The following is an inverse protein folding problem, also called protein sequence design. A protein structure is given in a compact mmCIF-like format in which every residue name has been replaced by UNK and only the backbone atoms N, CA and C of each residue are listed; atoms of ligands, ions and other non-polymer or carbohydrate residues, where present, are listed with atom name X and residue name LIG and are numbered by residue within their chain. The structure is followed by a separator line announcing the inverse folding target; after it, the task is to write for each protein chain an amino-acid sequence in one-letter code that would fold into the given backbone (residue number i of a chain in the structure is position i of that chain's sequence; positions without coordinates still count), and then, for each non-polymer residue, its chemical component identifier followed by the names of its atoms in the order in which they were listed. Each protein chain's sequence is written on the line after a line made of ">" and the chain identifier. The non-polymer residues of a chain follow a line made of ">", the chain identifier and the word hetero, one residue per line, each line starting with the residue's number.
data_IF_065834354748
#
_entry.id   IF_065834354748
#
_cell.length_a   1.000
_cell.length_b   1.000
_cell.length_c   1.000
_cell.angle_alpha   90.00
_cell.angle_beta   90.00
_cell.angle_gamma   90.00
#
_symmetry.space_group_name_H-M   'P 1'
#
loop_
_entity.id
_entity.type
_entity.pdbx_description
1 polymer ?
#
# COMPACT_ATOMS: atom_id res chain seq x y z
N UNK A 1 14.55 15.30 -6.49
CA UNK A 1 13.70 13.78 -6.62
C UNK A 1 13.71 13.01 -5.51
N UNK A 2 14.48 12.58 -4.76
CA UNK A 2 14.57 11.83 -3.48
C UNK A 2 13.64 12.51 -2.25
N UNK A 3 13.12 13.70 -2.02
CA UNK A 3 12.33 14.49 -0.99
C UNK A 3 10.82 13.97 -0.91
N UNK A 4 10.38 13.92 -2.48
CA UNK A 4 8.74 13.82 -2.30
C UNK A 4 9.12 11.70 -2.86
N UNK A 5 9.00 10.94 -1.62
CA UNK A 5 8.76 9.54 -1.70
C UNK A 5 8.56 8.75 -0.73
N UNK A 6 7.12 8.78 -0.77
CA UNK A 6 6.54 7.65 -0.52
C UNK A 6 5.72 6.47 -0.24
N UNK A 7 6.72 5.37 0.02
CA UNK A 7 6.60 3.73 0.27
C UNK A 7 6.83 3.01 0.62
N UNK A 8 6.77 2.02 1.01
CA UNK A 8 7.10 0.60 2.09
C UNK A 8 8.94 1.35 2.02
N UNK A 9 9.33 0.83 3.02
CA UNK A 9 11.06 1.16 3.19
C UNK A 9 12.06 -0.03 2.88
N UNK A 10 11.33 -1.20 2.66
CA UNK A 10 11.81 -2.67 2.24
C UNK A 10 12.26 -2.55 0.98
N UNK A 11 10.92 -3.58 0.02
CA UNK A 11 10.64 -3.69 -0.76
C UNK A 11 10.56 -2.39 -2.12
N UNK A 12 10.10 -1.02 -1.11
CA UNK A 12 10.27 0.13 -2.05
C UNK A 12 11.57 0.90 -2.25
N UNK A 13 12.35 0.04 -1.60
CA UNK A 13 13.74 0.96 -1.85
C UNK A 13 14.64 0.15 -3.31
N UNK A 14 14.30 -0.55 -4.01
CA UNK A 14 13.93 -0.73 -5.30
C UNK A 14 14.02 0.51 -6.08
N UNK A 15 12.85 1.77 -5.53
CA UNK A 15 12.95 3.14 -6.60
C UNK A 15 14.24 3.69 -6.48
N UNK A 16 14.14 4.03 -5.08
CA UNK A 16 15.58 5.10 -4.84
C UNK A 16 16.95 4.29 -5.18
N UNK A 17 16.95 3.28 -5.48
CA UNK A 17 18.14 2.86 -6.15
C UNK A 17 17.81 2.96 -8.07
N UNK A 18 16.84 2.50 -8.05
CA UNK A 18 16.35 3.48 -10.14
C UNK A 18 16.65 4.59 -9.82
N UNK A 19 16.27 5.65 -9.34
CA UNK A 19 16.57 7.44 -9.43
C UNK A 19 18.06 7.29 -9.49
N UNK A 20 18.99 7.06 -8.12
CA UNK A 20 20.40 6.93 -8.15
C UNK A 20 20.92 6.79 -9.28
N UNK A 21 20.50 5.70 -9.86
CA UNK A 21 21.49 5.03 -11.02
C UNK A 21 20.96 6.30 -12.63
N UNK A 22 19.63 6.63 -12.40
CA UNK A 22 19.44 7.79 -13.19
C UNK A 22 19.95 9.14 -12.98
N UNK A 23 19.76 9.49 -11.67
CA UNK A 23 20.47 10.90 -11.77
C UNK A 23 22.20 10.97 -11.91
N UNK A 24 22.70 9.82 -11.60
CA UNK A 24 24.27 9.52 -12.00
C UNK A 24 24.07 9.48 -13.40
N UNK A 25 23.56 8.49 -14.10
CA UNK A 25 23.98 8.99 -15.89
C UNK A 25 23.56 10.23 -16.06
N UNK A 26 22.53 10.99 -15.85
CA UNK A 26 22.45 11.97 -16.17
C UNK A 26 23.65 13.11 -15.81
N UNK A 27 24.16 13.15 -14.79
CA UNK A 27 25.86 13.64 -14.01
C UNK A 27 26.35 13.28 -15.44
N UNK A 28 26.55 12.01 -15.72
CA UNK A 28 27.74 11.61 -16.79
C UNK A 28 27.42 12.05 -17.92
N UNK A 29 26.35 13.69 -18.25
CA UNK A 29 26.17 14.18 -19.43
C UNK A 29 24.93 13.34 -20.28
N UNK A 30 24.16 12.22 -19.55
CA UNK A 30 23.08 11.57 -20.88
C UNK A 30 21.68 12.68 -20.07
N UNK A 31 21.13 12.85 -21.42
CA UNK A 31 19.68 13.60 -21.80
C UNK A 31 18.55 13.24 -20.62
N UNK A 32 18.48 12.92 -19.71
CA UNK A 32 17.31 12.12 -18.73
C UNK A 32 16.37 13.43 -18.41
N UNK A 33 15.13 13.83 -19.19
CA UNK A 33 14.03 14.66 -18.66
C UNK A 33 13.76 14.00 -17.28
N UNK A 34 13.40 15.40 -16.02
CA UNK A 34 13.22 15.46 -15.00
C UNK A 34 11.68 14.20 -15.11
N UNK A 35 10.92 14.63 -16.00
CA UNK A 35 9.29 14.06 -16.17
C UNK A 35 9.68 12.63 -15.81
N UNK A 36 10.86 12.17 -16.99
CA UNK A 36 11.03 10.65 -16.72
C UNK A 36 10.91 10.01 -15.23
N UNK A 37 12.28 10.71 -14.63
CA UNK A 37 12.22 10.26 -12.92
C UNK A 37 11.54 10.73 -12.15
N UNK A 38 10.09 11.44 -12.75
CA UNK A 38 9.37 11.72 -11.49
C UNK A 38 8.29 11.08 -11.75
N UNK A 39 7.92 10.77 -13.04
CA UNK A 39 6.72 9.25 -13.67
C UNK A 39 7.72 7.98 -12.88
N UNK A 40 8.55 7.43 -12.99
CA UNK A 40 9.13 6.41 -12.84
C UNK A 40 8.68 6.33 -10.96
N UNK A 41 9.46 7.41 -10.76
CA UNK A 41 8.97 7.17 -9.02
C UNK A 41 7.66 6.96 -8.75
N UNK A 42 6.71 8.39 -9.08
CA UNK A 42 5.56 8.26 -8.78
C UNK A 42 4.74 6.70 -9.07
N UNK A 43 5.24 6.23 -10.44
CA UNK A 43 4.21 5.44 -10.99
C UNK A 43 4.74 3.82 -10.31
N UNK A 44 5.59 3.99 -9.54
CA UNK A 44 5.74 2.68 -8.71
C UNK A 44 6.06 3.14 -7.10
N UNK A 45 5.81 4.06 -6.71
CA UNK A 45 5.44 3.86 -5.17
C UNK A 45 4.41 3.23 -4.89
N UNK A 46 3.21 3.43 -5.49
CA UNK A 46 1.98 2.75 -5.18
C UNK A 46 2.26 1.34 -4.95
N UNK A 47 2.80 0.34 -6.14
CA UNK A 47 2.43 -0.83 -6.32
C UNK A 47 3.80 -1.64 -5.26
N UNK A 48 5.02 -0.71 -5.37
CA UNK A 48 5.36 -1.47 -4.30
C UNK A 48 5.63 -0.90 -2.43
N UNK A 49 4.35 -0.12 -2.87
CA UNK A 49 4.20 0.21 -1.12
C UNK A 49 3.08 -1.08 -0.55
N UNK A 50 2.35 -1.09 -1.48
CA UNK A 50 1.02 -2.47 -1.62
C UNK A 50 2.24 -3.51 -1.56
N UNK A 51 2.87 -3.86 -2.25
CA UNK A 51 3.68 -5.13 -2.16
C UNK A 51 4.15 -5.65 -0.82
N UNK A 52 5.19 -4.50 -0.69
CA UNK A 52 5.92 -4.17 0.60
C UNK A 52 5.20 -4.36 2.28
N UNK A 53 3.99 -3.56 1.88
CA UNK A 53 2.84 -4.15 3.48
C UNK A 53 2.20 -5.51 3.27
N UNK A 54 2.03 -5.98 2.02
CA UNK A 54 1.43 -7.05 2.20
C UNK A 54 2.79 -8.05 2.32
N UNK A 55 3.79 -8.27 1.83
CA UNK A 55 4.93 -9.45 2.07
C UNK A 55 5.94 -8.99 3.38
N UNK A 56 6.15 -7.56 3.95
CA UNK A 56 7.15 -7.54 4.79
C UNK A 56 6.16 -7.17 5.98
N UNK A 57 5.09 -6.78 6.27
CA UNK A 57 4.38 -6.21 6.99
C UNK A 57 3.16 -7.15 7.49
N UNK A 58 2.51 -7.25 6.38
CA UNK A 58 1.83 -8.27 6.67
C UNK A 58 2.14 -10.25 6.77
N UNK A 59 3.06 -10.59 6.07
CA UNK A 59 3.61 -12.20 6.28
C UNK A 59 5.25 -12.17 7.09
N UNK A 60 5.83 -11.70 6.96
CA UNK A 60 7.49 -11.60 7.77
C UNK A 60 7.60 -10.85 9.02
N UNK A 61 6.54 -9.96 9.42
CA UNK A 61 6.44 -9.45 10.63
C UNK A 61 5.39 -10.56 11.39
N UNK A 62 4.65 -10.96 10.82
CA UNK A 62 3.13 -11.91 11.44
C UNK A 62 4.08 -13.43 11.74
N UNK A 63 5.03 -13.70 10.99
CA UNK A 63 5.81 -15.06 10.95
C UNK A 63 7.18 -14.64 12.73
N UNK A 64 7.98 -13.80 12.59
CA UNK A 64 8.30 -13.15 13.26
C UNK A 64 7.62 -12.95 14.67
N UNK A 65 6.84 -12.15 14.57
CA UNK A 65 6.62 -12.01 16.07
C UNK A 65 5.04 -13.54 16.81
N UNK A 66 4.41 -13.65 15.43
CA UNK A 66 4.15 -15.59 16.09
C UNK A 66 4.95 -16.35 16.69
N UNK A 67 6.12 -16.19 16.21
CA UNK A 67 7.93 -16.98 16.41
C UNK A 67 8.16 -16.69 18.46
N UNK A 68 8.01 -15.26 18.34
CA UNK A 68 8.90 -14.51 19.60
C UNK A 68 7.25 -14.82 20.29
N UNK A 69 6.17 -14.95 20.37
CA UNK A 69 5.12 -14.89 21.42
C UNK A 69 5.00 -16.66 21.86
N UNK A 70 5.39 -17.49 20.84
CA UNK A 70 5.35 -18.84 21.29
C UNK A 70 6.13 -19.54 21.72
N UNK A 71 7.25 -18.83 21.56
CA UNK A 71 8.45 -19.23 22.23
C UNK A 71 8.74 -18.17 24.02
N UNK A 72 7.93 -17.29 23.81
CA UNK A 72 7.55 -17.00 25.12
C UNK A 72 6.71 -17.32 26.02
N UNK A 73 5.19 -17.77 25.48
CA UNK A 73 4.81 -18.94 26.15
C UNK A 73 5.00 -20.52 26.69
N UNK A 74 6.36 -20.61 25.92
CA UNK A 74 7.16 -21.71 26.38
C UNK A 74 8.26 -21.55 27.17
N UNK A 75 8.17 -20.14 28.25
CA UNK A 75 9.65 -19.94 29.13
C UNK A 75 10.90 -19.54 28.16
N UNK A 76 10.84 -19.55 27.19
CA UNK A 76 12.15 -19.53 25.99
C UNK A 76 12.57 -17.70 26.39
N UNK A 77 12.66 -16.96 26.69
CA UNK A 77 13.08 -15.67 26.54
C UNK A 77 14.01 -15.20 25.45
N UNK A 78 15.33 -16.07 25.43
CA UNK A 78 16.67 -15.98 24.98
C UNK A 78 15.78 -16.07 23.68
N UNK A 79 15.53 -17.09 22.90
CA UNK A 79 13.96 -17.51 21.47
C UNK A 79 13.25 -16.31 21.70
N UNK A 80 12.60 -15.72 22.19
CA UNK A 80 11.97 -14.43 22.38
C UNK A 80 12.28 -13.00 21.72
N UNK A 81 13.85 -13.18 22.19
CA UNK A 81 14.62 -11.51 21.80
C UNK A 81 15.30 -11.85 20.23
N UNK A 82 15.34 -13.53 20.26
CA UNK A 82 16.28 -13.51 18.75
C UNK A 82 15.06 -13.01 18.06
N UNK A 83 13.73 -14.00 17.95
CA UNK A 83 12.63 -13.69 16.58
C UNK A 83 12.46 -12.19 16.66
N UNK A 84 12.63 -11.63 17.96
CA UNK A 84 12.63 -9.59 17.65
C UNK A 84 13.15 -9.46 17.15
N UNK A 85 14.44 -9.57 17.23
CA UNK A 85 15.93 -8.65 16.20
C UNK A 85 15.96 -9.71 15.02
N UNK A 86 15.34 -10.82 14.75
CA UNK A 86 15.14 -11.59 13.19
C UNK A 86 14.51 -10.78 12.04
N UNK A 87 13.03 -9.99 12.91
CA UNK A 87 12.24 -8.77 11.82
C UNK A 87 13.32 -7.73 11.45
N UNK A 88 13.66 -6.69 12.30
CA UNK A 88 14.57 -5.52 11.51
C UNK A 88 16.35 -6.38 10.90
N UNK A 89 16.41 -7.54 11.05
CA UNK A 89 17.92 -7.98 10.44
C UNK A 89 16.70 -8.39 8.79
N UNK A 90 15.82 -9.11 8.78
CA UNK A 90 15.26 -9.31 7.30
C UNK A 90 14.73 -7.91 6.78
N UNK A 91 14.56 -7.18 7.19
CA UNK A 91 14.02 -5.45 6.35
C UNK A 91 15.66 -5.27 6.22
N UNK A 92 16.43 -4.93 7.02
CA UNK A 92 17.79 -4.76 6.09
C UNK A 92 18.45 -5.50 5.25
N UNK A 93 18.70 -7.05 5.32
CA UNK A 93 18.36 -7.80 4.22
C UNK A 93 17.92 -7.43 2.54
N UNK A 94 16.53 -7.77 3.19
CA UNK A 94 15.48 -7.13 1.66
C UNK A 94 15.66 -5.60 1.48
N UNK A 95 15.93 -4.58 2.00
CA UNK A 95 15.91 -3.46 1.69
C UNK A 95 17.56 -3.16 1.03
N UNK A 96 18.18 -3.60 1.59
CA UNK A 96 19.73 -3.57 0.49
C UNK A 96 20.14 -4.49 -0.47
N UNK A 97 18.96 -5.56 -1.18
CA UNK A 97 19.03 -6.44 -1.81
C UNK A 97 18.33 -5.53 -2.52
N UNK A 98 17.21 -5.31 -2.57
CA UNK A 98 16.07 -4.14 -2.88
C UNK A 98 16.72 -2.86 -4.24
N UNK A 99 17.73 -2.29 -3.12
CA UNK A 99 18.02 -0.73 -3.35
C UNK A 99 19.01 -1.63 -4.44
N UNK A 100 20.05 -2.51 -3.92
CA UNK A 100 21.04 -2.86 -5.50
C UNK A 100 20.40 -3.39 -6.23
N UNK A 101 19.70 -4.20 -6.56
CA UNK A 101 18.51 -4.44 -7.93
C UNK A 101 17.85 -3.37 -8.72
N UNK A 102 17.51 -2.36 -7.59
CA UNK A 102 16.91 -0.82 -8.26
C UNK A 102 17.76 -0.19 -9.19
N UNK A 103 19.09 -0.23 -8.68
CA UNK A 103 20.39 0.36 -8.98
C UNK A 103 21.17 -0.02 -10.27
N UNK A 104 20.96 -1.31 -10.45
CA UNK A 104 21.17 -2.37 -11.83
C UNK A 104 20.33 -2.32 -12.84
N UNK A 105 18.96 -2.63 -12.19
CA UNK A 105 17.89 -2.31 -13.41
C UNK A 105 18.39 -0.99 -13.79
N UNK A 106 17.90 0.23 -13.19
CA UNK A 106 18.66 1.51 -13.91
C UNK A 106 19.11 1.86 -14.83
N UNK A 107 20.85 1.18 -14.28
CA UNK A 107 21.87 1.43 -15.09
C UNK A 107 21.86 0.59 -16.27
N UNK A 108 21.21 -0.48 -16.49
CA UNK A 108 21.13 -1.16 -17.72
C UNK A 108 20.53 -0.75 -18.42
N UNK A 109 19.31 -0.35 -18.24
CA UNK A 109 18.02 -0.25 -19.00
C UNK A 109 17.51 1.21 -19.56
N UNK A 110 18.69 2.18 -19.24
CA UNK A 110 18.38 4.12 -19.63
C UNK A 110 18.94 3.87 -21.16
N UNK A 111 19.61 3.52 -21.81
CA UNK A 111 20.10 3.79 -23.05
C UNK A 111 19.16 2.91 -24.42
N UNK A 112 18.15 1.79 -23.62
CA UNK A 112 16.85 1.17 -24.27
C UNK A 112 15.57 1.33 -23.83
N UNK A 113 15.23 1.98 -22.70
CA UNK A 113 14.66 2.06 -22.05
C UNK A 113 13.70 3.82 -22.82
N UNK A 114 14.77 4.65 -22.79
CA UNK A 114 14.53 5.90 -23.35
C UNK A 114 14.25 5.75 -25.16
N UNK A 115 14.85 5.31 -25.78
CA UNK A 115 14.46 5.11 -27.38
C UNK A 115 13.12 4.08 -27.39
N UNK A 116 12.53 3.38 -26.98
CA UNK A 116 11.58 2.14 -27.27
C UNK A 116 9.98 2.62 -26.45
N UNK A 117 9.86 3.77 -25.92
CA UNK A 117 8.38 3.95 -25.14
C UNK A 117 8.16 3.06 -24.02
N UNK A 118 9.33 2.19 -23.67
CA UNK A 118 8.80 0.87 -22.92
C UNK A 118 8.42 1.54 -21.32
N UNK A 119 9.15 2.60 -21.04
CA UNK A 119 9.06 3.69 -19.69
C UNK A 119 7.54 3.33 -19.70
N UNK A 120 7.10 4.17 -20.27
CA UNK A 120 5.16 4.34 -20.08
C UNK A 120 4.51 2.95 -20.38
N UNK A 121 5.00 1.88 -20.66
CA UNK A 121 4.39 0.51 -20.53
C UNK A 121 4.68 0.27 -19.23
N UNK A 122 6.01 0.09 -18.97
CA UNK A 122 6.48 -0.10 -17.39
C UNK A 122 5.08 0.70 -16.37
N UNK A 123 5.25 2.21 -16.58
CA UNK A 123 4.44 2.87 -15.66
C UNK A 123 2.87 2.64 -15.72
N UNK A 124 1.83 2.12 -16.55
CA UNK A 124 0.95 1.48 -16.80
C UNK A 124 0.83 0.58 -16.45
N UNK A 125 1.89 -0.48 -16.47
CA UNK A 125 1.33 -1.73 -15.77
C UNK A 125 1.78 -1.65 -14.66
N UNK A 126 2.76 -0.65 -14.12
CA UNK A 126 2.80 -0.71 -12.43
C UNK A 126 1.52 -0.09 -11.57
N UNK A 127 0.76 1.22 -12.57
CA UNK A 127 -0.69 1.74 -11.98
C UNK A 127 -1.53 0.69 -11.98
N UNK A 128 -1.52 0.14 -12.76
CA UNK A 128 -2.53 -0.90 -12.95
C UNK A 128 -2.78 -2.19 -11.45
N UNK A 129 -1.40 -2.20 -11.32
CA UNK A 129 -1.14 -3.68 -10.28
C UNK A 129 -0.93 -2.41 -9.38
N UNK A 130 -0.83 -1.13 -8.67
CA UNK A 130 -0.68 -0.03 -7.98
C UNK A 130 -2.52 -0.08 -7.71
N UNK A 131 -3.18 0.41 -8.68
CA UNK A 131 -4.58 0.62 -8.20
C UNK A 131 -5.34 -0.67 -7.95
N UNK A 132 -5.12 -1.85 -8.67
CA UNK A 132 -5.60 -3.67 -7.78
C UNK A 132 -4.87 -3.79 -7.02
N UNK A 133 -3.83 -3.15 -5.92
CA UNK A 133 -3.46 -3.60 -4.59
C UNK A 133 -3.96 -2.63 -3.49
N UNK A 134 -4.85 -1.40 -3.86
CA UNK A 134 -5.65 -0.51 -3.47
C UNK A 134 -7.00 -0.88 -3.36
N UNK A 135 -7.12 -1.69 -4.47
CA UNK A 135 -8.49 -1.92 -4.53
C UNK A 135 -8.89 -2.99 -3.43
N UNK A 136 -7.74 -3.94 -3.52
CA UNK A 136 -7.76 -4.97 -2.50
C UNK A 136 -8.11 -4.74 -1.38
N UNK A 137 -6.80 -3.55 -0.82
CA UNK A 137 -6.54 -3.07 0.43
C UNK A 137 -7.71 -2.71 0.71
N UNK A 138 -8.11 -1.12 0.31
CA UNK A 138 -9.22 -1.38 0.17
C UNK A 138 -10.48 -2.05 1.31
N UNK A 139 -10.60 -3.06 0.02
CA UNK A 139 -11.72 -4.07 0.92
C UNK A 139 -11.35 -5.28 1.71
N UNK A 140 -10.03 -4.83 2.03
CA UNK A 140 -9.73 -5.92 3.20
C UNK A 140 -9.55 -5.17 4.54
N UNK A 141 -9.05 -3.45 4.45
CA UNK A 141 -9.06 -3.15 5.81
C UNK A 141 -10.57 -1.93 6.18
N UNK A 142 -11.51 -1.86 4.98
CA UNK A 142 -12.50 -1.15 5.18
C UNK A 142 -13.90 -1.97 5.25
N UNK A 143 -13.87 -2.35 6.41
CA UNK A 143 -15.02 -2.52 7.02
C UNK A 143 -16.28 -1.73 7.73
N UNK A 144 -17.50 -2.19 6.96
CA UNK A 144 -18.66 -1.09 7.42
C UNK A 144 -19.56 -2.23 7.65
N UNK A 145 -20.11 -2.41 8.82
CA UNK A 145 -21.60 -2.77 8.83
C UNK A 145 -22.77 -2.39 9.54
N UNK A 146 -24.01 -2.34 9.02
CA UNK A 146 -25.06 -1.68 9.34
C UNK A 146 -25.74 -2.95 10.14
N UNK A 147 -25.98 -2.86 11.79
CA UNK A 147 -27.28 -3.34 12.52
C UNK A 147 -28.44 -3.07 12.32
N UNK A 148 -29.03 -1.84 11.14
CA UNK A 148 -29.91 -1.39 10.63
C UNK A 148 -30.73 -2.64 9.87
N UNK A 149 -31.76 -2.81 10.92
CA UNK A 149 -32.98 -4.24 10.42
C UNK A 149 -34.38 -4.11 10.44
N UNK A 150 -35.33 -4.57 9.56
CA UNK A 150 -36.87 -3.97 9.98
C UNK A 150 -37.31 -5.53 10.63
N UNK A 151 -37.97 -5.34 11.61
CA UNK A 151 -38.55 -6.04 12.80
C UNK A 151 -40.02 -6.77 11.67
N UNK A 152 -39.57 -7.73 11.20
CA UNK A 152 -41.40 -7.97 10.83
C UNK A 152 -41.88 -8.78 11.69
N UNK A 153 -43.51 -9.07 12.43
CA UNK A 153 -43.96 -9.29 13.10
C UNK A 153 -43.78 -11.11 12.69
N UNK A 154 -43.35 -11.74 13.56
CA UNK A 154 -43.58 -13.06 13.19
C UNK A 154 -42.26 -13.92 12.03
N UNK A 155 -41.41 -13.15 12.08
CA UNK A 155 -39.87 -13.44 11.21
C UNK A 155 -38.73 -13.35 11.37
N UNK A 156 -37.70 -13.47 11.50
CA UNK A 156 -36.31 -13.04 11.59
C UNK A 156 -35.79 -11.70 11.28
N UNK A 157 -35.51 -10.91 12.20
CA UNK A 157 -35.43 -9.60 11.38
C UNK A 157 -34.27 -9.84 10.29
N UNK A 158 -35.29 -9.05 8.94
CA UNK A 158 -33.87 -8.87 8.03
C UNK A 158 -33.77 -7.67 8.31
N UNK A 159 -32.09 -8.22 8.12
CA UNK A 159 -30.48 -6.64 8.76
C UNK A 159 -30.92 -6.34 6.61
N UNK A 160 -30.69 -5.66 7.30
CA UNK A 160 -30.26 -4.60 5.73
C UNK A 160 -28.77 -4.71 4.91
N UNK A 161 -27.76 -5.40 6.08
CA UNK A 161 -26.77 -5.68 5.44
C UNK A 161 -27.04 -7.04 4.66
N UNK A 162 -27.60 -7.76 5.22
CA UNK A 162 -27.76 -9.41 4.34
C UNK A 162 -28.00 -8.86 2.77
N UNK A 163 -29.03 -8.04 3.21
CA UNK A 163 -29.71 -7.52 1.21
C UNK A 163 -28.73 -7.30 0.70
N UNK A 164 -27.90 -6.24 1.18
CA UNK A 164 -26.67 -5.53 0.77
C UNK A 164 -25.56 -6.53 -0.03
N UNK A 165 -25.60 -7.78 0.81
CA UNK A 165 -24.05 -8.22 0.70
C UNK A 165 -24.31 -9.36 -0.58
N UNK A 166 -25.97 -10.13 -0.19
CA UNK A 166 -26.09 -10.76 -1.55
C UNK A 166 -26.18 -10.04 -2.84
N UNK A 167 -26.49 -8.55 -2.96
CA UNK A 167 -26.38 -8.17 -4.10
C UNK A 167 -25.05 -7.87 -5.02
N UNK A 168 -24.50 -7.04 -3.89
CA UNK A 168 -22.89 -7.19 -4.07
C UNK A 168 -22.14 -7.21 -2.62
N UNK A 169 -21.09 -7.70 -2.48
CA UNK A 169 -20.51 -8.03 -0.86
C UNK A 169 -19.62 -7.03 -0.68
N UNK A 170 -19.62 -6.10 0.21
CA UNK A 170 -19.24 -4.99 0.28
C UNK A 170 -19.55 -3.80 0.12
N UNK A 171 -20.95 -3.85 -1.19
CA UNK A 171 -21.17 -2.55 -1.44
C UNK A 171 -21.22 -1.18 -0.66
N UNK A 172 -21.17 -1.43 0.57
CA UNK A 172 -20.89 -0.16 1.55
C UNK A 172 -19.70 0.70 1.80
N UNK A 173 -18.39 -0.09 2.22
CA UNK A 173 -17.19 0.25 1.94
C UNK A 173 -17.02 0.97 0.66
N UNK A 174 -17.18 0.25 -0.33
CA UNK A 174 -16.94 0.59 -1.62
C UNK A 174 -17.49 2.54 -2.03
N UNK A 175 -19.33 1.82 -1.47
CA UNK A 175 -19.57 3.30 -1.33
C UNK A 175 -18.71 4.52 -0.62
N UNK A 176 -18.30 4.41 0.43
CA UNK A 176 -17.75 4.96 1.52
C UNK A 176 -16.18 5.75 0.89
N UNK A 177 -15.44 4.84 0.39
CA UNK A 177 -14.53 5.04 -0.30
C UNK A 177 -15.06 6.29 -2.02
N UNK A 178 -15.95 5.43 -2.27
CA UNK A 178 -15.94 6.01 -3.71
C UNK A 178 -16.42 7.46 -3.43
N UNK A 179 -17.29 7.94 -2.23
CA UNK A 179 -17.18 9.19 -2.01
C UNK A 179 -16.80 9.89 -1.17
N UNK A 180 -15.71 9.09 -0.33
CA UNK A 180 -14.43 10.13 -0.45
C UNK A 180 -13.65 10.42 -1.41
N UNK A 181 -13.45 9.34 -2.75
CA UNK A 181 -12.61 9.89 -3.46
C UNK A 181 -13.29 10.74 -4.54
N UNK A 182 -14.16 10.93 -4.80
CA UNK A 182 -15.30 12.14 -5.31
C UNK A 182 -15.42 12.97 -4.54
N UNK A 183 -15.06 13.36 -3.34
CA UNK A 183 -15.14 14.60 -2.39
C UNK A 183 -13.86 15.19 -2.57
N UNK A 184 -12.51 14.47 -2.50
CA UNK A 184 -11.32 14.47 -3.03
C UNK A 184 -11.22 15.21 -3.87
N UNK A 185 -11.50 14.83 -5.20
CA UNK A 185 -11.68 15.31 -6.60
C UNK A 185 -11.95 16.49 -6.56
N UNK A 186 -13.63 16.52 -6.29
CA UNK A 186 -14.31 18.33 -6.05
C UNK A 186 -13.57 18.94 -5.67
N UNK A 187 -13.18 19.19 -4.30
CA UNK A 187 -13.27 19.90 -3.26
C UNK A 187 -11.45 20.05 -3.01
N UNK A 188 -10.72 19.07 -3.41
CA UNK A 188 -8.77 19.68 -3.28
C UNK A 188 -8.77 18.37 -2.02
N UNK A 189 -7.86 18.16 -2.26
CA UNK A 189 -6.52 17.38 -0.48
C UNK A 189 -6.62 18.03 0.35
N UNK A 190 -7.87 18.04 1.39
CA UNK A 190 -7.67 18.58 2.58
C UNK A 190 -7.74 17.31 3.68
N UNK A 191 -6.56 16.38 3.82
CA UNK A 191 -6.96 15.30 4.21
C UNK A 191 -7.22 15.50 5.59
N UNK A 192 -7.24 16.23 6.79
CA UNK A 192 -7.23 16.51 8.54
C UNK A 192 -8.76 16.68 8.32
N UNK A 193 -9.32 18.04 7.46
CA UNK A 193 -10.51 17.72 7.46
C UNK A 193 -11.34 16.21 6.92
N UNK A 194 -11.60 15.84 6.09
CA UNK A 194 -11.88 14.37 6.03
C UNK A 194 -11.63 12.92 7.06
N UNK A 195 -10.85 13.18 7.65
CA UNK A 195 -10.15 12.82 9.13
C UNK A 195 -11.12 12.86 9.88
N UNK A 196 -11.30 14.21 10.01
CA UNK A 196 -12.30 14.63 11.30
C UNK A 196 -13.36 14.35 10.94
N UNK A 197 -14.27 14.42 9.91
CA UNK A 197 -15.77 13.83 9.15
C UNK A 197 -15.63 12.61 9.35
N UNK A 198 -14.94 11.50 9.28
CA UNK A 198 -14.93 10.54 9.39
C UNK A 198 -14.85 10.31 10.59
N UNK A 199 -14.09 10.37 11.64
CA UNK A 199 -14.21 10.09 12.82
C UNK A 199 -15.55 10.95 13.76
N UNK A 200 -16.00 12.17 13.19
CA UNK A 200 -16.81 12.55 13.90
C UNK A 200 -18.51 11.59 13.24
N UNK A 201 -18.74 11.12 12.02
CA UNK A 201 -19.56 10.19 11.45
C UNK A 201 -19.38 9.04 12.03
N UNK A 202 -18.45 8.38 12.47
CA UNK A 202 -18.23 7.15 12.97
C UNK A 202 -18.21 7.07 14.41
N UNK A 203 -18.65 8.44 15.17
CA UNK A 203 -18.79 8.66 16.57
C UNK A 203 -20.30 8.85 16.84
N UNK A 204 -20.65 9.39 15.83
CA UNK A 204 -22.18 9.44 15.47
C UNK A 204 -23.21 8.07 15.39
N UNK A 205 -22.51 7.11 14.25
CA UNK A 205 -22.97 6.12 13.96
C UNK A 205 -22.81 4.61 15.65
N UNK A 206 -22.15 5.02 16.67
CA UNK A 206 -21.92 4.46 17.80
C UNK A 206 -22.76 4.62 18.18
N UNK A 207 -23.93 5.64 17.78
CA UNK A 207 -24.37 5.60 18.99
C UNK A 207 -26.23 5.76 18.78
N UNK A 208 -26.09 5.18 17.49
CA UNK A 208 -27.42 4.54 16.91
C UNK A 208 -27.03 3.09 16.42
#
# INVERSE_FOLDING_TARGET
>A
HMQFFNTEATIGAIIPGIVLSLEEDRANGAEIPDEVIASIKTGLMGPMAGIGDTLYWGTIKAICFSLAATMALSGNYAGMVFACILFPICGFTIGYFMWHMGYRIGRTSISKILQSGVVNKIIQACSILGLMMMGALSASYVTLTTTAGMKIENSDPILVQQILDEIIPGILPLAVIALIFFAIKKKGMKFNLYIIIIIVLSLVGAFF
#
